data_IF_873228698599
#
_entry.id   IF_873228698599
#
_cell.length_a   1.000
_cell.length_b   1.000
_cell.length_c   1.000
_cell.angle_alpha   90.00
_cell.angle_beta   90.00
_cell.angle_gamma   90.00
#
_symmetry.space_group_name_H-M   'P 1'
#
loop_
_entity.id
_entity.type
_entity.pdbx_description
1 polymer ?
#
# COMPACT_ATOMS: atom_id res chain seq x y z
N UNK A 1 47.63 18.28 47.54
CA UNK A 1 46.59 17.53 48.05
C UNK A 1 45.71 18.60 47.50
N UNK A 2 45.71 18.58 45.62
CA UNK A 2 45.49 19.66 45.20
C UNK A 2 44.99 18.95 43.72
N UNK A 3 44.30 19.07 42.97
CA UNK A 3 44.36 18.13 41.84
C UNK A 3 43.68 19.03 40.65
N UNK A 4 44.40 19.94 40.26
CA UNK A 4 44.10 20.71 38.74
C UNK A 4 43.39 19.66 37.11
N UNK A 5 42.00 19.83 36.90
CA UNK A 5 41.84 19.96 36.64
C UNK A 5 41.50 20.43 35.19
N UNK A 6 42.58 20.33 34.53
CA UNK A 6 42.44 21.48 32.69
C UNK A 6 41.70 20.71 32.15
N UNK A 7 40.31 21.67 32.08
CA UNK A 7 39.63 20.88 30.69
C UNK A 7 39.99 21.48 28.94
N UNK A 8 40.96 20.69 28.26
CA UNK A 8 40.82 21.00 27.08
C UNK A 8 39.76 21.05 26.11
N UNK A 9 38.55 22.00 25.30
CA UNK A 9 38.23 22.06 24.77
C UNK A 9 38.83 22.22 23.31
N UNK A 10 38.13 21.29 22.72
CA UNK A 10 38.70 20.96 21.67
C UNK A 10 37.10 20.97 20.69
N UNK A 11 37.05 21.92 19.77
CA UNK A 11 36.27 22.50 18.92
C UNK A 11 36.40 21.57 17.75
N UNK A 12 35.10 20.77 17.69
CA UNK A 12 35.05 20.15 16.11
C UNK A 12 33.53 20.48 15.67
N UNK A 13 33.87 21.15 14.80
CA UNK A 13 32.78 21.58 13.60
C UNK A 13 32.52 20.90 12.66
N UNK A 14 31.52 19.79 13.16
CA UNK A 14 30.93 18.56 11.85
C UNK A 14 29.59 18.70 11.71
N UNK A 15 29.11 19.70 11.63
CA UNK A 15 27.34 19.48 10.94
C UNK A 15 27.63 18.69 10.22
N UNK A 16 27.58 17.07 10.22
CA UNK A 16 26.85 16.08 9.03
C UNK A 16 25.72 16.21 9.43
N UNK A 17 24.58 16.62 8.80
CA UNK A 17 23.38 16.46 8.61
C UNK A 17 22.77 15.21 8.20
N UNK A 18 22.69 13.88 9.13
CA UNK A 18 22.55 12.58 8.77
C UNK A 18 21.19 12.77 8.46
N UNK A 19 20.17 12.67 7.38
CA UNK A 19 18.82 12.63 7.52
C UNK A 19 18.82 10.92 7.89
N UNK A 20 17.43 11.25 8.41
CA UNK A 20 17.17 9.20 8.94
C UNK A 20 16.63 8.85 7.24
N UNK A 21 16.77 7.76 7.24
CA UNK A 21 16.86 6.74 5.90
C UNK A 21 15.01 6.57 5.55
N UNK A 22 14.58 7.36 4.13
CA UNK A 22 13.75 6.97 3.71
C UNK A 22 13.51 5.44 3.39
N UNK A 23 12.49 4.93 4.34
CA UNK A 23 11.80 3.62 4.17
C UNK A 23 11.17 3.54 3.10
N UNK A 24 11.12 2.93 2.07
CA UNK A 24 10.35 2.92 0.83
C UNK A 24 8.86 2.17 1.15
N UNK A 25 7.89 3.21 1.30
CA UNK A 25 6.43 2.58 1.09
C UNK A 25 5.98 2.27 -0.51
N UNK A 26 6.25 0.73 -0.80
CA UNK A 26 5.87 0.52 -1.76
C UNK A 26 4.33 0.57 -2.07
N UNK A 27 3.83 1.52 -2.94
CA UNK A 27 2.26 0.78 -3.97
C UNK A 27 1.93 -0.11 -3.83
N UNK A 28 0.35 -1.00 -3.06
CA UNK A 28 -0.42 -2.00 -3.21
C UNK A 28 -1.10 -1.38 -4.15
N UNK A 29 -1.58 -1.81 -5.21
CA UNK A 29 -3.10 -1.33 -5.96
C UNK A 29 -3.79 -2.81 -5.78
N UNK A 30 -5.16 -2.61 -5.23
CA UNK A 30 -5.62 -3.48 -5.25
C UNK A 30 -6.79 -3.28 -6.39
N UNK A 31 -7.06 -4.46 -7.40
CA UNK A 31 -7.90 -3.90 -8.37
C UNK A 31 -9.39 -4.96 -8.25
N UNK A 32 -10.42 -4.45 -9.01
CA UNK A 32 -12.05 -4.83 -8.66
C UNK A 32 -11.96 -6.80 -8.43
N UNK A 33 -12.19 -7.33 -7.53
CA UNK A 33 -12.57 -8.52 -7.51
C UNK A 33 -13.92 -9.08 -8.47
N UNK A 34 -13.83 -9.77 -9.53
CA UNK A 34 -14.96 -10.10 -10.54
C UNK A 34 -16.43 -10.33 -10.20
N UNK A 35 -17.24 -9.78 -10.16
CA UNK A 35 -18.76 -9.84 -9.72
C UNK A 35 -19.18 -11.15 -10.84
N UNK A 36 -20.09 -12.19 -9.90
CA UNK A 36 -21.30 -12.71 -10.72
C UNK A 36 -21.05 -13.61 -11.90
N UNK A 37 -20.48 -14.82 -11.34
CA UNK A 37 -21.19 -16.11 -12.72
C UNK A 37 -22.12 -16.41 -12.49
N UNK A 38 -23.36 -16.06 -12.74
CA UNK A 38 -24.59 -17.19 -12.28
C UNK A 38 -24.37 -18.53 -12.79
N UNK A 39 -24.98 -19.48 -11.72
CA UNK A 39 -25.26 -20.37 -11.73
C UNK A 39 -26.10 -21.16 -11.63
N UNK A 40 -26.60 -22.28 -12.03
CA UNK A 40 -28.41 -22.91 -11.78
C UNK A 40 -28.78 -23.54 -10.73
N UNK A 41 -29.47 -22.96 -9.65
CA UNK A 41 -29.94 -23.51 -7.95
C UNK A 41 -30.14 -24.95 -8.20
N UNK A 42 -28.97 -25.93 -7.87
CA UNK A 42 -29.27 -26.60 -7.10
C UNK A 42 -29.30 -26.50 -5.60
N UNK A 43 -30.47 -27.45 -4.55
CA UNK A 43 -30.41 -27.49 -3.43
C UNK A 43 -29.55 -27.66 -2.73
N UNK A 44 -28.68 -26.94 -1.92
CA UNK A 44 -27.11 -26.31 -1.04
C UNK A 44 -27.27 -27.71 -0.53
N UNK A 45 -26.36 -28.06 -0.66
CA UNK A 45 -26.26 -29.75 0.23
C UNK A 45 -25.94 -29.57 1.41
N UNK A 46 -25.75 -28.66 2.01
CA UNK A 46 -25.76 -28.36 3.45
C UNK A 46 -26.88 -28.02 4.28
N UNK A 47 -27.99 -27.76 3.33
CA UNK A 47 -29.27 -28.28 3.96
C UNK A 47 -29.60 -29.03 4.99
N UNK A 48 -29.31 -30.56 4.69
CA UNK A 48 -29.05 -31.79 4.86
C UNK A 48 -27.99 -31.98 5.80
N UNK A 49 -27.36 -31.05 5.97
CA UNK A 49 -25.94 -31.51 7.18
C UNK A 49 -26.36 -32.03 9.08
N UNK A 50 -25.42 -33.44 8.93
CA UNK A 50 -26.16 -33.83 10.33
C UNK A 50 -25.94 -32.81 11.54
N UNK A 51 -26.29 -32.43 12.72
CA UNK A 51 -26.09 -31.64 14.11
C UNK A 51 -24.40 -31.52 14.19
N UNK A 52 -23.89 -32.42 13.78
CA UNK A 52 -22.74 -32.37 14.48
C UNK A 52 -21.77 -31.80 13.00
N UNK A 53 -22.29 -31.27 12.08
CA UNK A 53 -21.41 -31.09 10.73
C UNK A 53 -21.74 -29.51 11.23
N UNK A 54 -22.65 -29.33 11.50
CA UNK A 54 -23.63 -27.91 11.68
C UNK A 54 -23.04 -27.16 12.91
N UNK A 55 -22.43 -27.76 14.00
CA UNK A 55 -21.73 -26.97 15.06
C UNK A 55 -20.13 -27.06 14.20
N UNK A 56 -19.41 -27.66 13.75
CA UNK A 56 -18.09 -27.38 13.14
C UNK A 56 -18.27 -25.75 12.14
N UNK A 57 -19.50 -25.94 11.13
CA UNK A 57 -19.78 -25.25 10.51
C UNK A 57 -19.55 -23.26 11.20
N UNK A 58 -20.84 -23.64 12.32
CA UNK A 58 -20.98 -22.44 13.21
C UNK A 58 -19.37 -22.26 14.27
N UNK A 59 -18.45 -23.31 14.19
CA UNK A 59 -17.15 -22.76 14.59
C UNK A 59 -16.58 -22.14 14.02
N UNK A 60 -16.53 -22.43 12.20
CA UNK A 60 -16.08 -22.02 11.23
C UNK A 60 -16.23 -20.63 11.28
N UNK A 61 -17.56 -20.25 11.05
CA UNK A 61 -18.64 -18.50 10.76
C UNK A 61 -17.76 -18.22 11.80
N UNK A 62 -17.79 -18.36 13.04
CA UNK A 62 -17.24 -17.54 14.24
C UNK A 62 -15.64 -17.16 14.07
N UNK A 63 -15.09 -18.29 13.82
CA UNK A 63 -13.47 -17.81 13.62
C UNK A 63 -13.42 -17.26 12.58
N UNK A 64 -14.00 -16.97 11.00
CA UNK A 64 -14.35 -16.34 10.11
C UNK A 64 -14.77 -14.76 10.83
N UNK A 65 -15.67 -14.46 11.45
CA UNK A 65 -16.25 -13.33 11.70
C UNK A 65 -15.02 -12.53 12.47
N UNK A 66 -14.37 -13.36 13.67
CA UNK A 66 -13.67 -12.86 14.36
C UNK A 66 -12.21 -12.39 13.35
N UNK A 67 -12.36 -13.19 12.54
CA UNK A 67 -10.83 -12.80 12.17
C UNK A 67 -10.96 -11.82 10.75
N UNK A 68 -12.34 -11.56 10.59
CA UNK A 68 -12.60 -10.36 9.61
C UNK A 68 -13.11 -8.78 10.75
N UNK A 69 -13.41 -9.22 12.08
CA UNK A 69 -13.30 -8.17 12.90
C UNK A 69 -11.48 -7.12 12.73
N UNK A 70 -11.34 -8.42 13.15
CA UNK A 70 -9.38 -7.89 13.50
C UNK A 70 -9.02 -7.80 12.35
N UNK A 71 -8.99 -8.17 10.91
CA UNK A 71 -8.98 -7.47 9.66
C UNK A 71 -9.45 -6.05 9.69
N UNK A 72 -10.48 -6.19 9.82
CA UNK A 72 -10.78 -4.62 9.26
C UNK A 72 -10.26 -3.23 10.21
N UNK A 73 -10.60 -3.65 11.99
CA UNK A 73 -10.22 -3.08 13.12
C UNK A 73 -9.18 -2.49 12.85
N UNK A 74 -7.89 -3.63 12.17
CA UNK A 74 -6.73 -3.11 11.89
C UNK A 74 -6.08 -2.24 10.85
N UNK A 75 -7.11 -2.64 9.87
CA UNK A 75 -6.88 -1.52 8.69
C UNK A 75 -7.45 -0.33 8.68
N UNK A 76 -8.39 0.02 9.72
CA UNK A 76 -8.93 1.64 10.57
C UNK A 76 -7.60 2.01 11.35
N UNK A 77 -7.57 1.32 12.11
CA UNK A 77 -6.45 2.14 13.20
C UNK A 77 -4.81 1.74 12.19
N UNK A 78 -4.66 1.66 10.96
CA UNK A 78 -3.51 1.98 10.43
C UNK A 78 -3.18 3.21 10.27
N UNK A 79 -1.88 3.69 10.18
CA UNK A 79 -1.70 5.34 10.37
C UNK A 79 -2.31 5.92 9.58
N UNK A 80 -2.47 7.16 9.23
CA UNK A 80 -3.04 7.72 8.68
C UNK A 80 -2.49 8.09 7.19
N UNK A 81 -3.43 7.87 5.70
CA UNK A 81 -3.59 7.48 4.73
C UNK A 81 -3.54 5.96 4.35
N UNK A 82 -4.42 5.52 5.11
CA UNK A 82 -5.08 4.31 4.76
C UNK A 82 -5.44 3.72 3.77
N UNK A 83 -6.59 5.02 3.39
CA UNK A 83 -7.37 5.20 2.26
C UNK A 83 -6.78 4.84 0.94
N UNK A 84 -5.24 5.15 0.84
CA UNK A 84 -4.01 5.06 -0.09
C UNK A 84 -3.88 3.52 -0.32
N UNK A 85 -3.57 3.12 0.69
CA UNK A 85 -3.47 1.01 1.02
C UNK A 85 -4.49 0.24 0.40
N UNK A 86 -5.96 1.31 0.50
CA UNK A 86 -6.79 -0.02 0.13
C UNK A 86 -6.93 0.26 -1.15
N UNK A 87 -6.86 1.53 -1.86
CA UNK A 87 -7.34 2.16 -3.01
C UNK A 87 -8.66 2.01 -3.12
N UNK A 88 -9.33 1.83 -4.48
CA UNK A 88 -10.04 1.45 -5.34
C UNK A 88 -11.22 0.81 -4.64
N UNK A 89 -10.74 0.33 -3.51
CA UNK A 89 -11.89 -1.05 -2.77
C UNK A 89 -12.51 -0.22 -0.98
N UNK A 90 -11.82 0.87 -1.30
CA UNK A 90 -12.39 1.41 -0.29
C UNK A 90 -13.51 1.67 0.24
N UNK A 91 -14.41 2.32 -0.75
CA UNK A 91 -16.11 2.50 -0.12
C UNK A 91 -16.49 0.44 -0.32
N UNK A 92 -16.13 -0.50 -0.30
CA UNK A 92 -16.39 -1.77 -0.18
C UNK A 92 -16.14 -1.86 1.62
N UNK A 93 -14.43 -1.70 1.84
CA UNK A 93 -14.37 -1.61 2.79
C UNK A 93 -15.28 -0.76 3.85
N UNK A 94 -15.93 0.43 3.43
CA UNK A 94 -16.29 1.16 4.51
C UNK A 94 -17.92 0.63 4.54
N UNK A 95 -18.50 -0.08 3.86
CA UNK A 95 -19.82 -0.59 3.81
C UNK A 95 -19.86 -2.02 4.72
N UNK A 96 -18.24 -2.87 4.65
CA UNK A 96 -17.92 -4.13 5.40
C UNK A 96 -17.87 -3.08 6.73
N UNK A 97 -17.38 -2.10 7.14
CA UNK A 97 -16.86 -1.47 8.09
C UNK A 97 -17.96 -1.24 9.19
N UNK A 98 -18.93 -0.14 8.19
CA UNK A 98 -20.03 -0.19 8.60
C UNK A 98 -21.29 -1.38 9.52
N UNK A 99 -20.87 -2.28 8.79
CA UNK A 99 -21.79 -3.39 8.66
C UNK A 99 -21.34 -4.19 9.95
N UNK A 100 -19.88 -4.26 9.94
CA UNK A 100 -19.50 -4.72 11.21
C UNK A 100 -19.34 -4.07 11.84
N UNK A 101 -19.12 -2.70 12.39
CA UNK A 101 -19.13 -1.46 13.51
C UNK A 101 -20.57 -1.92 14.22
N UNK A 102 -21.53 -2.22 13.68
CA UNK A 102 -23.04 -2.77 14.36
C UNK A 102 -23.08 -3.98 15.13
N UNK A 103 -21.86 -4.93 14.93
CA UNK A 103 -21.33 -6.09 15.37
C UNK A 103 -19.64 -5.41 16.92
N UNK A 104 -19.87 -4.50 16.36
CA UNK A 104 -18.18 -4.07 17.11
C UNK A 104 -18.22 -2.88 17.50
N UNK A 105 -18.65 -2.48 18.53
CA UNK A 105 -18.33 -1.40 19.77
C UNK A 105 -17.43 -2.06 20.51
N UNK A 106 -16.63 -2.55 19.62
CA UNK A 106 -15.38 -4.03 20.35
C UNK A 106 -13.96 -2.81 19.45
N UNK A 107 -13.30 -2.47 20.47
CA UNK A 107 -11.91 -1.79 20.27
C UNK A 107 -11.40 -2.53 20.01
N UNK A 108 -9.94 -2.62 19.32
CA UNK A 108 -8.36 -3.42 19.47
C UNK A 108 -8.19 -3.75 20.91
N UNK A 109 -8.57 -2.82 21.94
CA UNK A 109 -8.19 -2.79 23.23
C UNK A 109 -8.59 -4.09 23.95
N UNK A 110 -10.09 -5.39 23.44
CA UNK A 110 -10.92 -5.98 24.41
C UNK A 110 -10.05 -7.32 24.06
N UNK A 111 -10.28 -7.90 25.54
CA UNK A 111 -9.55 -9.17 25.59
C UNK A 111 -9.74 -10.53 24.59
N UNK A 112 -9.52 -11.08 24.15
CA UNK A 112 -9.56 -12.16 23.11
C UNK A 112 -11.12 -12.90 23.48
N UNK A 113 -11.09 -13.11 24.82
CA UNK A 113 -12.22 -13.94 25.25
C UNK A 113 -13.60 -13.44 24.80
N UNK A 114 -13.60 -12.09 25.18
CA UNK A 114 -14.88 -11.16 25.15
C UNK A 114 -15.36 -10.78 23.64
N UNK A 115 -14.30 -11.11 22.55
CA UNK A 115 -14.69 -10.91 21.60
C UNK A 115 -15.21 -12.42 21.13
N UNK A 116 -14.45 -13.61 21.56
CA UNK A 116 -15.36 -14.92 21.08
C UNK A 116 -16.67 -15.10 21.63
N UNK A 117 -16.96 -14.77 22.86
CA UNK A 117 -18.18 -14.87 23.56
C UNK A 117 -19.41 -14.33 22.69
N UNK A 118 -18.92 -12.40 22.17
CA UNK A 118 -19.92 -12.04 21.13
C UNK A 118 -20.23 -12.23 19.89
N UNK A 119 -19.26 -12.89 19.32
CA UNK A 119 -19.77 -12.82 18.20
C UNK A 119 -19.77 -14.75 18.03
N UNK A 120 -20.04 -15.50 19.22
CA UNK A 120 -20.78 -16.74 19.33
C UNK A 120 -22.09 -16.16 19.82
N UNK A 121 -22.33 -15.13 20.52
CA UNK A 121 -24.14 -14.70 20.49
C UNK A 121 -24.19 -14.46 19.50
N UNK A 122 -23.88 -13.15 18.87
CA UNK A 122 -24.16 -13.11 17.32
C UNK A 122 -24.68 -14.50 16.13
N UNK A 123 -23.44 -15.71 16.45
CA UNK A 123 -24.09 -16.71 15.47
C UNK A 123 -24.97 -17.09 15.91
N UNK A 124 -25.70 -16.95 17.19
CA UNK A 124 -27.30 -17.95 17.64
C UNK A 124 -28.00 -17.21 17.16
N UNK A 125 -28.13 -15.72 17.38
CA UNK A 125 -29.55 -14.80 16.49
C UNK A 125 -29.55 -15.12 14.90
N UNK A 126 -28.14 -16.09 14.37
CA UNK A 126 -28.19 -16.24 13.26
C UNK A 126 -29.20 -17.90 12.30
N UNK A 127 -29.28 -17.72 11.95
CA UNK A 127 -30.35 -19.04 10.79
C UNK A 127 -29.01 -19.42 10.16
N UNK A 128 -29.54 -20.61 9.75
CA UNK A 128 -28.61 -21.68 9.07
C UNK A 128 -27.92 -20.71 7.56
N UNK A 129 -29.19 -20.60 6.71
CA UNK A 129 -28.34 -19.82 5.57
C UNK A 129 -27.51 -18.52 5.68
N UNK A 130 -28.31 -17.52 6.43
CA UNK A 130 -26.87 -16.64 7.38
C UNK A 130 -25.79 -16.84 7.58
N UNK A 131 -25.81 -17.99 8.46
CA UNK A 131 -24.22 -18.02 9.39
C UNK A 131 -23.76 -19.06 7.85
N UNK A 132 -24.06 -19.86 6.54
CA UNK A 132 -23.75 -20.15 5.54
C UNK A 132 -23.39 -18.93 4.76
N UNK A 133 -24.05 -17.67 4.44
CA UNK A 133 -23.58 -16.59 3.83
C UNK A 133 -22.02 -16.05 4.33
N UNK A 134 -21.98 -16.16 5.92
CA UNK A 134 -20.66 -15.56 6.50
C UNK A 134 -19.33 -16.59 5.72
N UNK A 135 -19.81 -17.95 6.13
CA UNK A 135 -18.38 -18.79 5.21
C UNK A 135 -17.62 -18.36 3.84
N UNK A 136 -18.72 -18.74 2.82
CA UNK A 136 -18.97 -18.30 1.27
C UNK A 136 -18.23 -16.38 1.32
N UNK A 137 -18.83 -15.61 2.20
CA UNK A 137 -18.60 -14.45 2.41
C UNK A 137 -16.80 -14.12 1.92
N UNK A 138 -16.34 -13.76 0.42
CA UNK A 138 -14.82 -13.88 0.18
C UNK A 138 -14.25 -12.25 0.31
N UNK A 139 -15.58 -11.22 0.95
CA UNK A 139 -14.79 -9.82 0.23
C UNK A 139 -13.86 -9.40 1.96
N UNK A 140 -13.85 -10.17 3.05
CA UNK A 140 -12.92 -9.49 3.78
C UNK A 140 -11.52 -9.98 3.74
N UNK A 141 -11.58 -11.16 2.78
CA UNK A 141 -10.32 -12.38 2.83
C UNK A 141 -9.29 -11.93 2.43
N UNK A 142 -10.22 -11.21 1.09
CA UNK A 142 -8.72 -10.15 0.25
C UNK A 142 -7.92 -9.27 1.32
N UNK A 143 -8.01 -8.92 2.58
CA UNK A 143 -7.39 -8.17 3.40
C UNK A 143 -6.40 -8.81 4.36
N UNK A 144 -6.50 -9.91 3.82
CA UNK A 144 -6.24 -11.32 5.57
C UNK A 144 -4.41 -11.11 4.94
N UNK A 145 -3.64 -10.82 3.65
CA UNK A 145 -1.90 -10.54 3.48
C UNK A 145 -1.84 -9.36 4.15
N UNK A 146 -2.95 -8.42 3.77
CA UNK A 146 -2.70 -7.02 4.22
C UNK A 146 -2.82 -6.84 5.85
N UNK A 147 -3.70 -7.28 6.27
CA UNK A 147 -3.48 -7.41 7.96
C UNK A 147 -1.94 -7.82 8.25
N UNK A 148 -1.34 -9.30 7.98
CA UNK A 148 -0.30 -9.62 8.13
C UNK A 148 1.07 -8.67 8.34
N UNK A 149 0.63 -7.95 7.02
CA UNK A 149 1.78 -7.01 6.26
C UNK A 149 1.91 -5.44 7.35
N UNK A 150 0.43 -5.43 8.02
CA UNK A 150 0.02 -4.06 8.84
C UNK A 150 1.07 -4.11 10.21
N UNK A 151 0.38 -5.62 10.77
CA UNK A 151 0.54 -5.95 12.36
C UNK A 151 2.30 -6.37 12.32
N UNK A 152 2.77 -6.75 11.12
CA UNK A 152 4.31 -7.38 11.29
C UNK A 152 5.20 -5.97 11.34
N UNK A 153 4.25 -4.82 10.32
CA UNK A 153 5.32 -3.96 9.75
C UNK A 153 5.54 -2.85 11.38
N UNK A 154 4.48 -2.80 12.23
CA UNK A 154 3.97 -2.11 13.26
C UNK A 154 4.83 -3.02 14.29
N UNK A 155 4.97 -4.30 14.52
CA UNK A 155 6.27 -4.73 15.68
C UNK A 155 7.43 -4.95 15.18
N UNK A 156 8.02 -4.44 13.89
CA UNK A 156 8.95 -4.31 13.41
C UNK A 156 9.67 -2.85 13.84
N UNK A 157 8.61 -2.26 13.47
CA UNK A 157 8.66 -0.75 14.29
C UNK A 157 9.08 -0.64 15.77
N UNK A 158 8.16 -0.81 16.14
CA UNK A 158 8.41 -0.86 17.37
C UNK A 158 9.01 -1.64 18.39
N UNK A 159 9.91 -3.01 17.62
CA UNK A 159 10.94 -3.63 17.94
C UNK A 159 12.62 -2.62 17.83
N UNK A 160 12.45 -2.23 17.09
CA UNK A 160 13.59 -1.28 16.41
C UNK A 160 13.37 -0.03 17.35
N UNK A 161 12.46 0.76 17.88
CA UNK A 161 12.66 1.51 18.57
C UNK A 161 12.79 1.63 19.93
N UNK A 162 12.35 0.43 20.61
CA UNK A 162 12.87 0.27 22.09
C UNK A 162 14.16 -0.39 21.82
N UNK A 163 14.67 -1.34 21.15
CA UNK A 163 16.25 -1.54 20.88
C UNK A 163 17.06 -0.26 21.07
N UNK A 164 16.59 0.78 20.07
CA UNK A 164 17.02 2.07 19.93
C UNK A 164 17.51 2.81 21.04
N UNK A 165 16.01 2.43 21.97
CA UNK A 165 15.86 2.92 23.55
C UNK A 165 16.37 2.73 23.96
N UNK A 166 16.51 1.15 24.51
CA UNK A 166 17.05 0.50 25.42
C UNK A 166 18.86 0.64 25.19
N UNK A 167 19.24 0.57 23.98
CA UNK A 167 20.96 0.94 23.85
C UNK A 167 21.49 2.20 24.09
N UNK A 168 21.19 3.28 23.34
CA UNK A 168 21.11 4.51 23.54
C UNK A 168 20.18 5.69 24.00
N UNK A 169 19.54 6.06 24.97
CA UNK A 169 18.50 6.75 25.18
C UNK A 169 18.78 8.22 25.44
N UNK A 170 20.58 8.69 25.07
CA UNK A 170 20.76 9.67 25.08
C UNK A 170 20.75 10.52 23.65
N UNK A 171 20.57 9.53 22.29
CA UNK A 171 20.39 9.44 21.28
C UNK A 171 18.60 8.95 20.43
N UNK A 172 17.88 8.99 21.33
CA UNK A 172 16.41 9.33 20.90
C UNK A 172 16.51 11.00 20.37
N UNK A 173 15.70 10.72 18.90
CA UNK A 173 15.19 12.09 18.39
C UNK A 173 14.77 13.09 18.84
N UNK A 174 14.87 14.36 19.14
CA UNK A 174 14.75 15.52 19.71
C UNK A 174 12.47 15.33 19.56
N UNK A 175 12.32 15.27 18.01
CA UNK A 175 11.14 15.22 17.65
C UNK A 175 10.28 14.53 18.53
N UNK A 176 10.51 13.64 18.79
CA UNK A 176 9.32 12.51 19.51
C UNK A 176 9.09 12.56 20.94
N UNK A 177 10.37 13.49 21.52
CA UNK A 177 9.84 13.88 22.79
C UNK A 177 9.46 15.23 23.42
N UNK A 178 10.55 16.29 22.73
CA UNK A 178 10.32 17.76 22.78
C UNK A 178 8.61 18.25 22.46
N UNK A 179 8.06 17.23 21.32
CA UNK A 179 6.54 18.47 21.20
C UNK A 179 5.84 17.13 21.82
N UNK A 180 6.20 16.56 22.68
CA UNK A 180 5.29 15.82 23.70
C UNK A 180 5.09 15.81 24.94
N UNK A 181 6.39 16.43 25.54
CA UNK A 181 6.99 16.80 26.75
C UNK A 181 7.50 15.96 27.58
N UNK A 182 7.53 14.84 27.38
CA UNK A 182 7.94 13.51 27.24
C UNK A 182 9.46 12.92 28.36
N UNK A 183 9.59 12.70 29.54
CA UNK A 183 10.95 12.18 29.91
C UNK A 183 10.99 11.18 29.61
N UNK A 184 12.45 11.58 29.53
CA UNK A 184 13.23 10.02 28.75
C UNK A 184 12.90 8.77 29.73
N UNK A 185 12.99 8.86 30.73
CA UNK A 185 12.40 7.33 31.21
C UNK A 185 11.29 7.40 30.72
N UNK A 186 10.47 7.68 30.87
CA UNK A 186 9.18 7.50 30.40
C UNK A 186 8.83 7.22 28.66
N UNK A 187 9.54 7.60 28.05
CA UNK A 187 9.86 6.93 26.41
C UNK A 187 10.18 6.22 26.28
N UNK A 188 11.61 5.52 27.49
CA UNK A 188 12.31 4.24 27.36
C UNK A 188 10.53 3.20 27.66
N UNK A 189 10.01 3.01 28.47
CA UNK A 189 8.72 2.76 29.29
C UNK A 189 7.65 2.72 28.09
N UNK A 190 7.55 3.80 27.29
CA UNK A 190 6.36 3.51 26.40
C UNK A 190 7.24 3.20 25.21
N UNK A 191 7.98 2.85 24.89
CA UNK A 191 8.87 2.01 23.52
C UNK A 191 8.67 0.81 24.08
N UNK A 192 9.22 -0.13 24.88
CA UNK A 192 9.21 -1.47 25.38
C UNK A 192 7.65 -2.03 26.02
N UNK A 193 6.99 -0.72 26.43
CA UNK A 193 5.41 -1.10 26.33
C UNK A 193 4.63 -1.12 24.78
N UNK A 194 4.92 -0.17 23.82
CA UNK A 194 4.59 -0.13 22.48
C UNK A 194 4.66 -2.03 21.20
N UNK A 195 6.38 -2.19 21.86
CA UNK A 195 6.91 -3.55 21.49
C UNK A 195 5.89 -4.65 21.91
N UNK A 196 5.82 -4.78 23.64
CA UNK A 196 4.98 -5.84 23.76
C UNK A 196 3.69 -6.13 23.35
N UNK A 197 3.13 -4.29 22.98
CA UNK A 197 1.61 -4.61 22.84
C UNK A 197 1.62 -4.88 21.26
N UNK A 198 2.25 -4.45 20.28
CA UNK A 198 2.19 -4.81 19.02
C UNK A 198 2.31 -6.07 18.71
N UNK A 199 3.68 -6.87 19.53
CA UNK A 199 4.05 -8.00 19.91
C UNK A 199 3.01 -9.26 20.23
N UNK A 200 2.18 -8.61 20.95
CA UNK A 200 0.98 -9.54 21.68
C UNK A 200 -0.03 -9.31 20.53
N UNK A 201 -0.49 -8.45 19.94
CA UNK A 201 -1.19 -8.45 18.91
C UNK A 201 -1.30 -9.17 17.49
N UNK A 202 0.16 -9.12 17.01
CA UNK A 202 0.68 -10.51 15.97
C UNK A 202 0.40 -11.29 16.55
N UNK A 203 0.33 -11.80 17.66
CA UNK A 203 1.09 -13.40 18.54
C UNK A 203 -1.11 -13.74 17.91
N UNK A 204 -1.67 -12.71 18.90
CA UNK A 204 -3.34 -12.82 19.06
C UNK A 204 -3.51 -12.99 17.05
N UNK A 205 -3.46 -12.39 16.38
CA UNK A 205 -3.65 -12.70 14.55
C UNK A 205 -3.14 -14.10 14.57
N UNK A 206 -1.65 -14.50 14.85
CA UNK A 206 -1.29 -15.66 14.61
C UNK A 206 -2.00 -16.64 14.77
N UNK A 207 -2.37 -16.50 16.53
CA UNK A 207 -3.22 -17.60 16.80
C UNK A 207 -4.64 -18.14 16.36
N UNK A 208 -5.29 -16.77 16.26
CA UNK A 208 -6.59 -16.57 15.56
C UNK A 208 -6.70 -17.26 13.91
N UNK A 209 -5.36 -16.84 13.26
CA UNK A 209 -5.15 -17.58 11.96
C UNK A 209 -5.25 -19.09 11.85
N UNK A 210 -4.46 -19.45 12.78
CA UNK A 210 -4.28 -20.91 12.94
C UNK A 210 -5.51 -22.00 13.14
N UNK A 211 -6.00 -21.08 14.06
CA UNK A 211 -7.33 -21.41 14.77
C UNK A 211 -8.53 -21.81 13.29
N UNK A 212 -8.52 -20.84 12.80
CA UNK A 212 -9.50 -21.13 11.83
C UNK A 212 -8.63 -21.78 10.35
N UNK A 213 -7.94 -21.88 10.62
CA UNK A 213 -6.89 -22.93 9.34
C UNK A 213 -6.99 -24.23 10.07
N UNK A 214 -7.24 -24.69 11.27
CA UNK A 214 -7.61 -26.18 11.91
C UNK A 214 -9.15 -26.34 11.51
N UNK A 215 -10.03 -25.28 12.16
CA UNK A 215 -11.11 -25.79 11.65
C UNK A 215 -11.60 -25.99 10.02
N UNK A 216 -11.36 -25.14 9.24
CA UNK A 216 -11.42 -25.48 7.74
C UNK A 216 -11.17 -26.68 7.59
N UNK A 217 -9.89 -27.17 8.16
CA UNK A 217 -9.11 -28.40 7.62
C UNK A 217 -10.07 -29.36 8.17
N UNK A 218 -10.32 -30.01 9.38
CA UNK A 218 -11.53 -30.40 10.26
C UNK A 218 -12.77 -30.21 9.14
N UNK A 219 -13.56 -28.94 8.44
CA UNK A 219 -14.58 -29.16 8.12
C UNK A 219 -14.38 -30.10 6.73
N UNK A 220 -13.56 -29.62 6.07
CA UNK A 220 -13.32 -30.19 5.13
C UNK A 220 -12.85 -32.18 4.93
N UNK A 221 -12.21 -32.20 6.27
CA UNK A 221 -11.93 -33.97 6.48
C UNK A 221 -13.11 -34.30 7.00
N UNK A 222 -13.90 -33.74 7.43
CA UNK A 222 -15.29 -34.62 7.61
C UNK A 222 -16.13 -34.80 6.53
N UNK A 223 -15.93 -34.32 6.02
CA UNK A 223 -17.18 -34.72 4.77
C UNK A 223 -16.43 -34.07 3.08
N UNK A 224 -15.92 -34.39 2.37
CA UNK A 224 -15.09 -34.39 1.18
C UNK A 224 -16.85 -34.59 -0.05
N UNK A 225 -17.75 -35.16 0.51
CA UNK A 225 -19.33 -35.50 -0.10
C UNK A 225 -20.31 -34.41 -0.25
N UNK A 226 -20.33 -33.25 1.26
CA UNK A 226 -21.33 -32.51 1.34
C UNK A 226 -21.35 -31.07 1.16
N UNK A 227 -19.73 -31.17 1.02
CA UNK A 227 -19.66 -29.60 0.53
C UNK A 227 -19.42 -29.51 -0.63
N UNK A 228 -20.53 -28.64 -1.72
CA UNK A 228 -20.29 -27.97 -2.68
C UNK A 228 -19.41 -27.74 -3.57
N UNK A 229 -18.42 -27.81 -4.49
CA UNK A 229 -17.32 -27.75 -5.37
C UNK A 229 -17.07 -25.90 -5.03
N UNK A 230 -17.95 -25.04 -5.23
CA UNK A 230 -17.94 -23.61 -4.62
C UNK A 230 -17.79 -23.43 -3.66
N UNK A 231 -17.97 -23.98 -2.48
CA UNK A 231 -17.93 -23.40 -1.21
C UNK A 231 -16.57 -24.26 -0.54
N UNK A 232 -16.17 -25.18 -1.15
CA UNK A 232 -14.56 -25.61 -1.30
C UNK A 232 -13.35 -24.66 -1.78
N UNK A 233 -14.15 -23.76 -2.89
CA UNK A 233 -12.96 -23.27 -3.42
C UNK A 233 -12.93 -21.76 -2.79
N UNK A 234 -13.90 -21.53 -2.31
CA UNK A 234 -13.92 -19.85 -1.09
C UNK A 234 -13.20 -20.65 -0.15
N UNK A 235 -13.67 -21.64 0.82
CA UNK A 235 -12.83 -21.66 1.41
C UNK A 235 -11.03 -21.66 1.35
N UNK A 236 -10.74 -22.68 0.24
CA UNK A 236 -9.54 -22.71 0.02
C UNK A 236 -8.71 -21.01 -0.55
N UNK A 237 -9.36 -20.81 -1.30
CA UNK A 237 -9.04 -19.24 -1.50
C UNK A 237 -8.79 -18.49 0.02
N UNK A 238 -9.80 -18.11 0.87
CA UNK A 238 -9.37 -17.83 2.30
C UNK A 238 -8.06 -18.86 3.11
N UNK A 239 -8.00 -20.11 2.78
CA UNK A 239 -6.68 -20.49 3.44
C UNK A 239 -5.21 -19.62 2.41
N UNK A 240 -5.45 -20.01 1.31
CA UNK A 240 -4.30 -19.14 0.56
C UNK A 240 -4.30 -17.67 1.10
N UNK A 241 -5.25 -16.99 0.80
CA UNK A 241 -5.17 -15.58 1.48
C UNK A 241 -4.25 -15.35 3.69
N UNK A 242 -4.57 -16.09 3.91
CA UNK A 242 -4.25 -16.57 5.61
C UNK A 242 -2.59 -17.27 5.05
N UNK A 243 -2.57 -17.95 4.65
CA UNK A 243 -1.05 -18.45 4.32
C UNK A 243 -0.22 -17.41 4.07
N UNK A 244 -0.61 -16.41 3.36
CA UNK A 244 0.21 -15.11 2.55
C UNK A 244 0.82 -14.38 3.77
N UNK A 245 2.24 -14.59 3.88
CA UNK A 245 2.78 -13.79 5.20
C UNK A 245 2.69 -14.20 6.35
N UNK A 246 1.73 -15.74 6.74
CA UNK A 246 1.79 -16.10 8.02
C UNK A 246 3.08 -17.22 8.89
N UNK A 247 3.78 -17.29 7.70
CA UNK A 247 5.24 -18.31 7.83
C UNK A 247 6.03 -16.91 8.43
N UNK A 248 6.33 -15.67 7.96
CA UNK A 248 6.83 -14.72 8.12
C UNK A 248 6.85 -14.29 9.63
N UNK A 249 5.72 -14.42 10.00
CA UNK A 249 5.08 -13.72 10.78
C UNK A 249 5.02 -14.70 12.36
N UNK A 250 4.92 -15.60 11.82
CA UNK A 250 5.39 -16.88 12.43
C UNK A 250 7.03 -17.04 13.13
N UNK A 251 7.97 -16.53 12.27
CA UNK A 251 9.76 -16.56 12.27
C UNK A 251 9.70 -15.21 12.75
N UNK A 252 8.69 -14.00 12.69
CA UNK A 252 9.38 -12.88 13.40
C UNK A 252 8.58 -12.61 14.95
N UNK A 253 8.09 -13.51 14.84
CA UNK A 253 7.65 -13.53 16.70
C UNK A 253 8.36 -14.26 17.78
N UNK A 254 8.79 -15.95 17.19
CA UNK A 254 8.87 -16.94 17.98
C UNK A 254 10.25 -17.16 17.49
N UNK A 255 10.93 -17.00 16.30
CA UNK A 255 12.39 -16.91 15.51
C UNK A 255 12.16 -18.08 14.52
N UNK A 256 13.26 -17.52 13.54
CA UNK A 256 13.59 -18.84 12.13
C UNK A 256 13.24 -19.66 12.34
N UNK A 257 12.75 -20.84 11.79
CA UNK A 257 12.54 -22.50 11.52
C UNK A 257 11.09 -22.38 12.17
N UNK A 258 10.29 -21.57 13.15
CA UNK A 258 8.78 -22.27 13.47
C UNK A 258 8.46 -22.07 13.18
N UNK A 259 8.22 -21.16 12.15
CA UNK A 259 6.66 -20.87 10.73
C UNK A 259 6.25 -21.65 9.86
N UNK A 260 7.51 -22.94 9.51
CA UNK A 260 7.59 -23.57 8.33
C UNK A 260 7.30 -24.75 8.63
N UNK A 261 6.82 -25.53 9.94
CA UNK A 261 6.47 -26.61 10.55
C UNK A 261 5.06 -26.91 10.54
N UNK A 262 3.80 -25.65 10.84
CA UNK A 262 2.89 -25.71 11.05
C UNK A 262 1.83 -25.42 9.35
N UNK A 263 2.66 -24.54 8.48
CA UNK A 263 1.87 -24.62 7.03
C UNK A 263 2.09 -26.43 6.83
N UNK A 264 3.27 -26.96 6.86
CA UNK A 264 3.66 -27.73 6.16
C UNK A 264 2.87 -29.71 6.68
N UNK A 265 2.48 -29.49 7.87
CA UNK A 265 1.68 -30.37 8.64
C UNK A 265 0.06 -30.11 8.25
N UNK A 266 -0.32 -28.37 8.55
CA UNK A 266 -1.55 -28.38 8.20
C UNK A 266 -2.32 -28.67 6.62
N UNK A 267 -1.26 -28.44 5.77
CA UNK A 267 -0.94 -28.64 4.18
C UNK A 267 -0.64 -29.83 3.88
N UNK A 268 -0.49 -31.15 4.30
CA UNK A 268 0.38 -32.08 3.40
C UNK A 268 -0.78 -32.66 2.69
N UNK A 269 0.99 -33.04 1.38
CA UNK A 269 0.39 -33.29 -0.20
C UNK A 269 -1.08 -33.68 -0.76
N UNK A 270 -2.01 -34.41 0.09
CA UNK A 270 -3.35 -35.17 -0.66
C UNK A 270 -4.44 -34.09 -0.52
N UNK A 271 -4.36 -32.94 0.53
CA UNK A 271 -5.48 -31.99 0.47
C UNK A 271 -5.87 -31.17 -0.56
N UNK A 272 -4.59 -30.74 -1.04
CA UNK A 272 -4.68 -29.42 -2.10
C UNK A 272 -4.73 -30.21 -3.90
N UNK A 273 -3.87 -31.25 -3.92
CA UNK A 273 -3.84 -32.26 -5.12
C UNK A 273 -5.11 -33.01 -5.66
N UNK A 274 -6.15 -32.94 -5.20
CA UNK A 274 -7.61 -33.80 -5.16
C UNK A 274 -8.12 -32.99 -6.73
N UNK A 275 -7.57 -33.25 -7.99
CA UNK A 275 -8.09 -33.13 -9.25
C UNK A 275 -8.64 -31.94 -10.17
N UNK A 276 -8.80 -31.20 -8.99
CA UNK A 276 -9.73 -29.69 -9.47
C UNK A 276 -8.24 -28.45 -9.26
N UNK A 277 -7.29 -29.02 -10.52
CA UNK A 277 -6.29 -28.05 -10.94
C UNK A 277 -7.27 -26.75 -10.89
N UNK A 278 -7.07 -25.70 -10.31
CA UNK A 278 -7.73 -24.61 -10.21
C UNK A 278 -7.58 -23.72 -11.81
N UNK A 279 -8.52 -23.64 -12.31
CA UNK A 279 -8.42 -23.54 -13.65
C UNK A 279 -7.49 -21.87 -13.52
N UNK A 280 -6.37 -21.91 -14.39
CA UNK A 280 -5.59 -20.88 -14.47
C UNK A 280 -6.24 -19.94 -15.34
N UNK A 281 -7.18 -19.44 -15.21
CA UNK A 281 -7.62 -17.51 -15.05
C UNK A 281 -7.13 -17.33 -13.11
N UNK A 282 -5.91 -17.47 -13.52
CA UNK A 282 -5.03 -16.21 -12.72
C UNK A 282 -5.95 -15.13 -11.49
N UNK A 283 -6.87 -15.41 -10.94
CA UNK A 283 -6.89 -14.50 -10.08
C UNK A 283 -5.34 -13.51 -9.65
N UNK A 284 -5.02 -12.93 -10.97
CA UNK A 284 -3.77 -12.41 -11.15
C UNK A 284 -3.81 -11.30 -9.27
N UNK A 285 -3.52 -11.88 -8.59
CA UNK A 285 -3.17 -11.32 -7.49
C UNK A 285 -1.99 -10.63 -7.92
N UNK A 286 -2.27 -9.00 -7.83
CA UNK A 286 -0.97 -7.95 -8.71
C UNK A 286 0.28 -8.42 -8.26
N UNK A 287 0.72 -9.31 -8.32
CA UNK A 287 2.17 -9.25 -8.26
C UNK A 287 2.81 -7.47 -8.37
N UNK A 288 2.85 -7.57 -7.09
CA UNK A 288 2.78 -5.56 -6.95
C UNK A 288 4.24 -5.32 -8.08
N UNK A 289 3.73 -4.69 -9.27
CA UNK A 289 4.65 -4.23 -10.51
C UNK A 289 5.44 -3.57 -9.93
N UNK A 290 6.53 -3.77 -8.74
CA UNK A 290 7.73 -3.39 -8.63
C UNK A 290 8.22 -3.33 -9.69
N UNK A 291 8.56 -1.66 -10.66
CA UNK A 291 9.06 -1.15 -12.00
C UNK A 291 10.16 -2.56 -11.60
N UNK A 292 10.54 -2.99 -12.34
CA UNK A 292 12.17 -3.47 -12.60
C UNK A 292 13.16 -2.13 -12.98
N UNK A 293 14.17 -2.61 -11.47
CA UNK A 293 15.06 -1.47 -11.04
C UNK A 293 15.29 -0.91 -12.22
N UNK A 294 15.83 -1.44 -13.51
CA UNK A 294 16.28 -1.65 -14.54
C UNK A 294 15.52 -0.68 -15.44
N UNK A 295 14.12 -0.27 -15.45
CA UNK A 295 13.18 -0.04 -16.13
C UNK A 295 13.58 1.53 -15.95
N UNK A 296 13.62 2.06 -14.68
CA UNK A 296 13.82 3.57 -14.18
C UNK A 296 15.00 4.02 -14.31
N UNK A 297 16.55 2.98 -14.31
CA UNK A 297 17.60 3.84 -14.70
C UNK A 297 17.26 3.84 -16.22
N UNK A 298 16.92 3.02 -17.15
CA UNK A 298 17.01 3.41 -19.00
C UNK A 298 16.05 4.42 -18.71
N UNK A 299 15.39 4.74 -18.20
CA UNK A 299 14.38 5.99 -18.72
C UNK A 299 15.18 7.29 -18.20
N UNK A 300 15.69 7.34 -17.38
CA UNK A 300 16.70 8.36 -16.35
C UNK A 300 18.04 8.23 -17.61
N UNK A 301 18.57 7.52 -17.80
CA UNK A 301 19.28 7.77 -19.24
C UNK A 301 18.79 8.62 -20.12
N UNK A 302 17.95 8.08 -21.12
CA UNK A 302 17.26 8.00 -22.38
C UNK A 302 16.96 9.76 -22.56
N UNK A 303 16.29 9.88 -21.30
CA UNK A 303 14.97 11.61 -21.47
C UNK A 303 16.28 12.08 -21.47
N UNK A 304 17.27 12.54 -20.43
CA UNK A 304 18.17 13.49 -20.98
C UNK A 304 18.89 13.57 -21.92
N UNK A 305 19.23 12.32 -22.46
CA UNK A 305 20.18 11.73 -23.51
C UNK A 305 19.02 12.64 -24.90
N UNK A 306 17.65 12.19 -25.01
CA UNK A 306 17.06 12.75 -26.05
C UNK A 306 17.20 14.61 -26.10
N UNK A 307 17.16 14.92 -24.61
CA UNK A 307 16.49 16.16 -24.50
C UNK A 307 18.10 16.87 -24.93
N UNK A 308 18.88 16.70 -24.51
CA UNK A 308 20.48 16.75 -25.47
C UNK A 308 20.97 16.67 -26.90
N UNK A 309 20.26 15.56 -27.14
CA UNK A 309 20.03 15.40 -28.85
C UNK A 309 19.32 16.40 -29.56
N UNK A 310 17.97 16.95 -28.88
CA UNK A 310 17.48 17.86 -29.79
C UNK A 310 17.76 19.49 -29.87
N UNK A 311 19.02 19.52 -28.51
CA UNK A 311 19.58 20.45 -29.38
C UNK A 311 20.33 21.47 -30.17
N UNK A 312 20.36 19.71 -31.05
CA UNK A 312 20.96 19.71 -32.64
C UNK A 312 19.95 20.43 -33.47
N UNK A 313 18.75 19.61 -33.63
CA UNK A 313 18.09 20.44 -34.54
C UNK A 313 17.31 21.91 -34.55
N UNK A 314 17.49 22.09 -33.18
CA UNK A 314 16.97 23.88 -32.63
C UNK A 314 18.17 24.82 -32.92
N UNK A 315 19.22 24.42 -32.64
CA UNK A 315 20.58 25.14 -33.13
C UNK A 315 20.43 25.06 -34.51
N UNK A 316 20.18 24.07 -35.28
CA UNK A 316 19.99 24.15 -36.75
C UNK A 316 18.88 25.21 -37.55
N UNK A 317 17.74 24.80 -36.55
CA UNK A 317 16.62 26.04 -36.82
C UNK A 317 16.72 27.16 -36.73
N UNK A 318 17.49 27.45 -35.68
CA UNK A 318 18.05 28.83 -35.28
C UNK A 318 18.93 29.72 -36.52
N UNK A 319 20.16 28.73 -36.69
CA UNK A 319 20.93 29.18 -37.80
C UNK A 319 20.31 29.49 -39.30
N UNK A 320 18.81 28.92 -39.42
CA UNK A 320 18.10 29.06 -40.36
C UNK A 320 17.15 29.91 -40.48
N UNK A 321 16.52 30.20 -39.59
CA UNK A 321 15.32 31.19 -39.09
C UNK A 321 15.64 32.42 -39.42
N UNK A 322 14.67 32.90 -40.33
CA UNK A 322 15.20 34.67 -41.03
C UNK A 322 15.05 35.48 -39.73
N UNK A 323 16.06 36.47 -39.63
CA UNK A 323 16.44 37.72 -38.65
C UNK A 323 14.73 38.25 -38.35
N UNK A 324 13.94 38.41 -39.33
CA UNK A 324 12.74 39.44 -39.50
C UNK A 324 11.44 39.21 -37.82
N UNK A 325 10.74 39.72 -37.91
CA UNK A 325 9.88 40.16 -36.71
C UNK A 325 8.62 39.17 -37.52
N UNK A 326 7.93 38.18 -36.44
CA UNK A 326 6.58 37.55 -37.36
C UNK A 326 5.74 38.27 -37.13
N UNK A 327 4.59 38.31 -38.29
CA UNK A 327 3.74 38.66 -38.05
C UNK A 327 2.49 37.73 -38.34
N UNK A 328 1.37 38.06 -37.58
CA UNK A 328 0.07 37.36 -37.30
C UNK A 328 -0.55 36.45 -38.81
N UNK A 329 -0.12 37.27 -40.02
CA UNK A 329 -0.09 36.78 -40.91
C UNK A 329 0.42 35.69 -41.57
N UNK A 330 0.90 35.16 -40.54
CA UNK A 330 2.71 33.53 -41.26
C UNK A 330 1.86 32.62 -40.65
N UNK A 331 1.72 31.80 -41.38
CA UNK A 331 1.82 30.09 -40.85
C UNK A 331 2.14 29.63 -39.77
N UNK A 332 3.32 30.37 -39.75
CA UNK A 332 4.38 29.83 -38.39
C UNK A 332 3.62 29.74 -37.37
N UNK A 333 3.29 30.84 -37.27
CA UNK A 333 2.40 32.15 -35.95
C UNK A 333 1.19 30.87 -35.44
N UNK A 334 -0.07 30.72 -36.04
CA UNK A 334 -0.96 29.55 -36.63
C UNK A 334 -0.48 27.91 -35.84
N UNK A 335 0.69 27.73 -36.64
CA UNK A 335 1.21 26.63 -36.01
C UNK A 335 1.70 26.64 -34.62
N UNK A 336 2.55 28.02 -34.21
CA UNK A 336 2.87 27.83 -33.02
C UNK A 336 2.01 27.95 -31.89
N UNK A 337 0.51 28.29 -32.05
CA UNK A 337 -0.55 28.66 -31.43
C UNK A 337 -0.96 26.99 -31.45
N UNK A 338 -0.95 26.13 -32.16
CA UNK A 338 -1.89 24.65 -32.27
C UNK A 338 -0.65 24.27 -31.25
N UNK A 339 0.54 24.29 -31.41
CA UNK A 339 1.68 23.69 -30.52
C UNK A 339 1.59 23.89 -29.37
N UNK A 340 1.58 25.30 -29.01
CA UNK A 340 1.43 25.67 -27.80
C UNK A 340 -0.27 25.21 -26.50
N UNK A 341 -1.07 25.21 -27.82
CA UNK A 341 -2.83 24.74 -27.05
C UNK A 341 -2.25 23.12 -27.08
N UNK A 342 -1.49 22.05 -27.89
CA UNK A 342 -1.31 20.59 -27.60
C UNK A 342 -0.26 20.82 -26.34
N UNK A 343 0.84 21.43 -25.99
CA UNK A 343 1.45 21.94 -24.97
C UNK A 343 0.91 21.49 -23.59
N UNK A 344 -0.33 23.02 -23.59
CA UNK A 344 -1.22 22.99 -22.39
C UNK A 344 -1.59 22.18 -22.11
N UNK A 345 -2.64 21.47 -23.05
CA UNK A 345 -3.19 20.16 -22.89
C UNK A 345 -2.31 19.01 -22.23
N UNK A 346 -1.44 18.57 -22.63
CA UNK A 346 -0.45 18.07 -22.30
C UNK A 346 0.04 18.04 -20.95
N UNK A 347 0.42 19.58 -20.43
CA UNK A 347 0.92 19.83 -19.08
C UNK A 347 -0.30 19.88 -18.05
N UNK A 348 -1.65 20.14 -18.79
CA UNK A 348 -3.01 20.33 -17.72
C UNK A 348 -3.13 18.03 -17.56
N UNK A 349 -3.07 17.58 -18.80
CA UNK A 349 -3.01 16.07 -18.27
C UNK A 349 -2.00 15.72 -16.85
N UNK A 350 -0.87 16.16 -17.45
CA UNK A 350 0.01 15.56 -16.33
C UNK A 350 0.26 16.07 -15.05
N UNK A 351 -0.55 17.40 -15.04
CA UNK A 351 -0.49 17.66 -13.28
C UNK A 351 -2.21 17.07 -12.51
N UNK A 352 -2.57 16.64 -13.65
CA UNK A 352 -4.30 16.11 -13.13
C UNK A 352 -4.34 15.04 -11.89
N UNK A 353 -2.92 14.41 -11.93
CA UNK A 353 -2.93 12.92 -11.32
C UNK A 353 -2.25 13.63 -9.92
N UNK A 354 -1.30 14.64 -9.86
CA UNK A 354 -0.78 15.40 -8.98
C UNK A 354 -1.66 16.22 -8.32
N UNK A 355 -2.64 16.78 -8.83
CA UNK A 355 -4.06 17.57 -7.70
C UNK A 355 -4.46 16.62 -7.61
N UNK A 356 -4.96 15.70 -7.68
CA UNK A 356 -6.23 14.51 -6.75
C UNK A 356 -5.29 13.63 -6.18
N UNK A 357 -3.80 13.41 -5.92
CA UNK A 357 -3.14 11.82 -5.50
C UNK A 357 -1.87 12.46 -4.76
N UNK A 358 -1.73 13.16 -3.96
CA UNK A 358 -0.26 13.53 -4.10
C UNK A 358 0.23 13.18 -2.48
N UNK A 359 0.43 12.13 -2.40
CA UNK A 359 1.96 11.67 -1.79
C UNK A 359 3.29 11.84 -1.85
N UNK A 360 3.69 12.88 -2.56
CA UNK A 360 4.64 13.51 -3.28
C UNK A 360 5.51 13.39 -1.98
N UNK A 361 7.23 13.11 -2.56
CA UNK A 361 7.97 13.99 -1.44
C UNK A 361 7.88 15.52 -1.75
N UNK A 362 7.82 16.14 -0.34
CA UNK A 362 7.68 17.60 -0.58
C UNK A 362 8.86 18.32 -1.21
N UNK A 363 9.90 17.84 -1.47
CA UNK A 363 11.04 18.34 -2.53
C UNK A 363 10.31 17.72 -3.99
N UNK A 364 9.84 16.89 -4.43
CA UNK A 364 9.71 16.71 -5.63
C UNK A 364 8.22 17.30 -6.17
N UNK A 365 7.24 17.11 -5.27
CA UNK A 365 6.41 18.10 -5.62
C UNK A 365 6.17 19.80 -5.44
N UNK A 366 7.19 20.45 -5.33
CA UNK A 366 7.63 21.66 -5.11
C UNK A 366 8.28 21.87 -6.74
N UNK A 367 9.21 21.27 -6.69
CA UNK A 367 9.65 21.07 -8.19
C UNK A 367 9.14 21.03 -9.74
N UNK A 368 7.89 20.06 -9.50
CA UNK A 368 6.76 19.83 -9.94
C UNK A 368 5.88 20.91 -10.60
N UNK A 369 5.56 21.76 -9.40
CA UNK A 369 5.19 22.94 -9.88
C UNK A 369 5.14 24.12 -9.77
N UNK A 370 6.99 24.60 -9.47
CA UNK A 370 7.60 25.23 -10.43
C UNK A 370 8.18 25.36 -11.75
N UNK A 371 8.43 23.88 -12.10
CA UNK A 371 8.73 23.94 -13.71
C UNK A 371 7.40 23.59 -14.55
N UNK A 372 5.79 23.55 -13.73
CA UNK A 372 4.91 23.81 -14.88
C UNK A 372 4.47 24.70 -15.20
N UNK A 373 4.66 25.92 -13.69
CA UNK A 373 4.42 27.60 -13.86
C UNK A 373 5.56 28.03 -15.14
N UNK A 374 6.71 27.73 -15.01
CA UNK A 374 7.91 27.88 -15.97
C UNK A 374 7.38 27.54 -17.13
N UNK A 375 7.04 26.35 -17.01
CA UNK A 375 6.36 25.92 -18.96
C UNK A 375 5.47 26.62 -19.55
N UNK A 376 4.37 26.73 -18.39
CA UNK A 376 2.94 27.81 -18.52
C UNK A 376 3.48 29.08 -19.32
N UNK A 377 4.26 29.68 -18.53
CA UNK A 377 5.03 30.61 -19.02
C UNK A 377 5.58 31.19 -20.04
N UNK A 378 6.94 30.25 -20.36
CA UNK A 378 7.21 30.11 -21.49
C UNK A 378 6.18 30.09 -22.76
N UNK A 379 4.91 29.05 -22.63
CA UNK A 379 4.33 28.60 -23.76
C UNK A 379 3.47 29.80 -24.03
N UNK A 380 3.10 31.01 -23.14
CA UNK A 380 2.67 31.93 -23.49
C UNK A 380 3.30 33.01 -23.89
N UNK A 381 4.58 33.25 -22.98
CA UNK A 381 5.71 34.17 -23.79
C UNK A 381 5.79 33.86 -24.91
N UNK A 382 6.19 33.10 -25.56
CA UNK A 382 6.61 32.37 -27.01
C UNK A 382 5.27 33.05 -28.07
N UNK A 383 4.55 32.56 -28.04
CA UNK A 383 3.23 33.37 -28.63
C UNK A 383 3.07 35.25 -28.65
N UNK A 384 3.43 35.60 -27.61
CA UNK A 384 3.81 37.52 -27.22
C UNK A 384 4.85 37.34 -27.68
N UNK A 385 6.17 36.96 -28.01
CA UNK A 385 7.33 37.15 -28.82
C UNK A 385 7.63 37.17 -30.11
N UNK A 386 7.09 36.21 -30.50
CA UNK A 386 6.11 36.04 -31.93
C UNK A 386 6.03 37.44 -32.51
N UNK A 387 5.16 37.92 -31.97
CA UNK A 387 4.81 39.21 -32.57
C UNK A 387 5.68 40.54 -32.28
N UNK A 388 6.89 40.49 -31.74
CA UNK A 388 7.37 41.67 -30.66
C UNK A 388 9.31 41.07 -31.24
N UNK A 389 9.81 39.97 -31.42
CA UNK A 389 10.95 39.76 -31.26
C UNK A 389 11.62 38.76 -32.70
N UNK A 390 12.76 38.98 -33.16
CA UNK A 390 12.69 37.50 -34.00
C UNK A 390 12.30 35.89 -33.68
N UNK A 391 11.57 35.86 -35.23
CA UNK A 391 10.98 34.36 -34.53
C UNK A 391 11.81 33.22 -33.90
N UNK A 392 13.06 32.98 -34.13
CA UNK A 392 14.06 32.44 -33.50
C UNK A 392 13.87 32.50 -31.92
N UNK A 393 13.95 33.62 -31.61
CA UNK A 393 13.60 33.58 -29.87
C UNK A 393 12.28 33.23 -29.44
N UNK A 394 11.13 33.52 -29.66
CA UNK A 394 9.66 32.68 -29.86
C UNK A 394 9.59 31.15 -29.84
N UNK A 395 10.60 30.59 -31.13
CA UNK A 395 10.97 29.11 -31.17
C UNK A 395 11.91 28.51 -29.71
N UNK A 396 12.76 29.21 -29.03
CA UNK A 396 13.89 28.63 -28.67
C UNK A 396 12.92 28.65 -26.72
N UNK A 397 12.06 29.59 -26.59
CA UNK A 397 11.20 30.01 -25.53
C UNK A 397 10.48 28.60 -25.24
N UNK A 398 9.84 28.63 -26.62
CA UNK A 398 8.52 27.48 -26.50
C UNK A 398 9.03 26.10 -26.06
N UNK A 399 10.48 25.84 -27.05
CA UNK A 399 11.79 24.45 -27.22
C UNK A 399 11.83 24.30 -25.28
N UNK A 400 12.16 25.81 -24.33
CA UNK A 400 12.57 25.38 -22.83
C UNK A 400 11.11 25.48 -22.30
N UNK A 401 9.79 26.02 -22.57
CA UNK A 401 8.71 25.47 -21.98
C UNK A 401 8.77 23.36 -22.36
N UNK A 402 8.71 22.94 -23.26
CA UNK A 402 8.79 21.85 -23.62
C UNK A 402 9.48 20.90 -23.01
N UNK A 403 10.77 21.09 -22.59
CA UNK A 403 11.91 20.63 -21.48
C UNK A 403 11.62 20.52 -20.60
N UNK A 404 10.50 21.70 -19.89
CA UNK A 404 10.39 22.27 -18.62
C UNK A 404 9.41 21.07 -18.07
N UNK A 405 8.09 20.74 -19.35
CA UNK A 405 7.31 19.09 -19.44
C UNK A 405 8.33 18.46 -19.12
N UNK A 406 8.64 17.89 -19.90
CA UNK A 406 9.67 16.37 -20.46
C UNK A 406 10.60 16.12 -18.63
N UNK A 407 10.52 17.21 -17.91
CA UNK A 407 11.52 17.18 -16.88
C UNK A 407 10.93 16.60 -15.96
N UNK A 408 9.09 17.23 -15.65
CA UNK A 408 8.15 17.24 -14.95
C UNK A 408 7.55 15.60 -15.03
N UNK A 409 7.40 15.34 -16.31
CA UNK A 409 7.14 13.35 -16.38
C UNK A 409 8.17 12.78 -16.00
N UNK A 410 9.52 13.41 -16.25
CA UNK A 410 10.54 12.57 -15.53
C UNK A 410 10.73 12.33 -13.73
N UNK A 411 10.20 13.34 -13.39
CA UNK A 411 9.40 13.33 -11.69
C UNK A 411 8.80 12.40 -11.70
N UNK A 412 7.50 12.49 -11.91
CA UNK A 412 6.29 11.61 -11.75
C UNK A 412 6.64 10.36 -11.82
N UNK A 413 7.23 9.92 -13.24
CA UNK A 413 7.39 8.62 -13.16
C UNK A 413 8.74 8.30 -12.14
N UNK A 414 9.65 8.61 -11.42
CA UNK A 414 10.38 8.83 -10.40
C UNK A 414 9.42 9.05 -9.28
N UNK A 415 8.47 9.48 -8.93
CA UNK A 415 8.05 9.21 -7.27
C UNK A 415 7.28 8.56 -7.22
N UNK A 416 6.50 7.62 -8.78
CA UNK A 416 5.40 6.88 -8.51
C UNK A 416 6.51 5.49 -8.62
#
# INVERSE_FOLDING_TARGET
>A
MELNNHYTETSGTGSGSILPDQINQSNVRLRRVARDIGYSVSIPAWKTCSPTIWTKVQSLAGAIVAFNILTLDSLQFASPGYEAVIGDGYEDYKTLLAKQTQLSGLSRIQSGAQLDTRVNDYLKTLGREQTMQIVLDTRTSGYYALLFNIMMRDYKIAKKDSERAQKNPSHVPAINYVDRGMRLDEYVDKAITTEQMTRCFLKNVISRSKGMLIIIREVIATEILALDLETMSILKQKVSAVNDNFSDAVALVDGPGKGHQLTKHLFHKYWWNSGLSPSKTAVTTPKTYKPPLKTITTLNFIAPSILLLSCIPISLAWLHTSLDIGSSADANFYQLISNSMIQLLSLATLLSPTLFYSKFSGYAWYWTWFLAVLSFVCTVLSLVLYCFVPVAWSMLIAFCGTVAQALILLQIVHAS
#
